data_IF_094445561635
#
_entry.id   IF_094445561635
#
_cell.length_a   1.000
_cell.length_b   1.000
_cell.length_c   1.000
_cell.angle_alpha   90.00
_cell.angle_beta   90.00
_cell.angle_gamma   90.00
#
_symmetry.space_group_name_H-M   'P 1'
#
loop_
_entity.id
_entity.type
_entity.pdbx_description
1 polymer ?
#
# COMPACT_ATOMS: atom_id res chain seq x y z
N UNK A 1 37.77 25.07 20.34
CA UNK A 1 37.54 23.77 19.66
C UNK A 1 37.62 23.84 18.44
N UNK A 2 38.55 23.58 17.53
CA UNK A 2 38.00 23.46 15.42
C UNK A 2 37.80 22.13 15.92
N UNK A 3 37.38 21.68 15.34
CA UNK A 3 36.77 19.64 14.94
C UNK A 3 37.54 19.50 13.29
N UNK A 4 38.07 18.61 13.54
CA UNK A 4 39.15 18.03 12.75
C UNK A 4 38.73 17.71 11.30
N UNK A 5 39.45 18.18 10.25
CA UNK A 5 38.87 17.68 9.32
C UNK A 5 38.32 16.73 8.22
N UNK A 6 36.73 16.41 7.71
CA UNK A 6 36.75 15.39 7.30
C UNK A 6 37.65 14.42 6.38
N UNK A 7 37.69 13.21 6.55
CA UNK A 7 38.74 12.45 5.51
C UNK A 7 38.37 12.50 4.33
N UNK A 8 39.28 12.23 3.06
CA UNK A 8 38.50 12.13 2.03
C UNK A 8 37.72 11.24 1.48
N UNK A 9 36.31 11.46 0.90
CA UNK A 9 35.51 11.01 0.43
C UNK A 9 36.00 9.98 -1.04
N UNK A 10 35.46 8.94 -0.93
CA UNK A 10 36.13 7.95 -1.96
C UNK A 10 34.71 7.97 -3.04
N UNK A 11 34.57 8.35 -3.62
CA UNK A 11 33.36 8.38 -4.95
C UNK A 11 32.56 7.01 -5.11
N UNK A 12 33.48 5.89 -5.60
CA UNK A 12 33.44 4.53 -5.66
C UNK A 12 32.30 3.79 -4.55
N UNK A 13 32.29 4.34 -3.42
CA UNK A 13 31.14 3.92 -2.46
C UNK A 13 29.77 3.81 -3.10
N UNK A 14 29.61 2.11 -3.02
CA UNK A 14 28.21 2.08 -2.97
C UNK A 14 26.83 2.72 -2.59
N UNK A 15 27.18 3.30 -1.79
CA UNK A 15 26.81 4.59 -0.57
C UNK A 15 26.20 5.53 -1.07
N UNK A 16 27.64 6.10 -1.95
CA UNK A 16 27.44 7.52 -2.78
C UNK A 16 26.98 7.59 -3.85
N UNK A 17 27.15 6.08 -4.41
CA UNK A 17 26.56 5.84 -6.32
C UNK A 17 24.89 5.57 -5.63
N UNK A 18 24.42 5.20 -4.55
CA UNK A 18 22.76 5.04 -4.11
C UNK A 18 22.70 6.48 -3.90
N UNK A 19 23.33 6.97 -3.29
CA UNK A 19 22.69 8.65 -2.82
C UNK A 19 22.62 9.41 -3.91
N UNK A 20 23.54 9.59 -4.66
CA UNK A 20 23.45 10.28 -6.41
C UNK A 20 22.11 10.35 -7.17
N UNK A 21 22.14 8.35 -6.99
CA UNK A 21 20.98 7.87 -7.90
C UNK A 21 19.40 8.20 -6.67
N UNK A 22 19.49 7.97 -5.89
CA UNK A 22 18.21 8.65 -4.81
C UNK A 22 18.11 10.15 -4.71
N UNK A 23 19.21 11.27 -4.79
CA UNK A 23 18.86 12.54 -4.84
C UNK A 23 18.85 12.72 -6.48
N UNK A 24 18.83 12.29 -6.99
CA UNK A 24 18.77 12.29 -8.81
C UNK A 24 17.10 12.27 -8.86
N UNK A 25 16.67 11.09 -8.82
CA UNK A 25 15.17 10.14 -8.43
C UNK A 25 14.33 11.04 -7.99
N UNK A 26 14.81 11.95 -6.32
CA UNK A 26 13.80 12.89 -6.08
C UNK A 26 12.80 13.69 -6.55
N UNK A 27 13.91 14.49 -7.25
CA UNK A 27 13.69 15.10 -8.66
C UNK A 27 12.29 15.08 -9.96
N UNK A 28 12.46 13.40 -9.91
CA UNK A 28 11.50 13.33 -10.95
C UNK A 28 10.65 12.16 -10.97
N UNK A 29 10.62 10.85 -10.16
CA UNK A 29 10.21 10.02 -9.08
C UNK A 29 9.02 10.61 -8.88
N UNK A 30 8.77 11.77 -8.20
CA UNK A 30 7.59 12.69 -7.56
C UNK A 30 6.52 12.83 -8.58
N UNK A 31 6.51 12.59 -9.73
CA UNK A 31 5.57 12.81 -10.46
C UNK A 31 5.03 11.41 -11.15
N UNK A 32 5.62 10.61 -11.44
CA UNK A 32 5.15 9.15 -11.81
C UNK A 32 4.66 7.94 -11.11
N UNK A 33 4.09 8.16 -9.59
CA UNK A 33 3.30 6.88 -9.01
C UNK A 33 2.02 7.56 -8.18
N UNK A 34 1.67 8.91 -8.54
CA UNK A 34 0.51 8.66 -8.36
C UNK A 34 -0.28 8.35 -9.37
N UNK A 35 -1.08 7.42 -8.49
CA UNK A 35 -2.64 6.95 -9.75
C UNK A 35 -3.25 7.96 -10.20
N UNK A 36 -3.02 8.56 -11.00
CA UNK A 36 -4.09 9.35 -11.74
C UNK A 36 -5.48 8.67 -11.84
N UNK A 37 -6.12 9.15 -10.61
CA UNK A 37 -7.74 9.71 -10.30
C UNK A 37 -8.44 8.06 -10.09
N UNK A 38 -7.84 7.44 -8.96
CA UNK A 38 -9.01 6.67 -8.38
C UNK A 38 -9.39 7.55 -7.14
N UNK A 39 -11.03 8.47 -7.43
CA UNK A 39 -11.44 8.72 -5.97
C UNK A 39 -11.41 7.45 -5.20
N UNK A 40 -10.99 8.10 -4.06
CA UNK A 40 -11.02 7.24 -2.53
C UNK A 40 -12.65 6.76 -2.25
N UNK A 41 -12.69 5.38 -2.40
CA UNK A 41 -13.76 5.03 -2.26
C UNK A 41 -13.92 4.25 -0.95
N UNK A 42 -15.14 5.24 -0.36
CA UNK A 42 -15.48 5.72 0.75
C UNK A 42 -15.44 3.92 1.09
N UNK A 43 -14.72 3.54 2.27
CA UNK A 43 -14.83 2.41 2.97
C UNK A 43 -15.87 2.14 3.67
N UNK A 44 -16.71 1.28 3.39
CA UNK A 44 -17.79 0.64 3.93
C UNK A 44 -17.66 1.00 5.76
N UNK A 45 -19.19 1.29 6.54
CA UNK A 45 -19.10 1.01 7.61
C UNK A 45 -18.92 -0.28 8.28
N UNK A 46 -18.21 -0.64 9.46
CA UNK A 46 -18.15 -1.88 9.83
C UNK A 46 -19.71 -2.35 10.19
N UNK A 47 -20.90 -1.74 10.17
CA UNK A 47 -22.49 -2.21 10.34
C UNK A 47 -22.51 -2.56 8.01
N UNK A 48 -22.35 -1.80 7.68
CA UNK A 48 -22.57 -2.00 6.09
C UNK A 48 -21.76 -3.61 5.36
N UNK A 49 -20.33 -3.74 6.18
CA UNK A 49 -19.70 -4.59 5.57
C UNK A 49 -20.49 -6.14 6.34
N UNK A 50 -20.97 -5.84 7.32
CA UNK A 50 -21.88 -7.17 7.89
C UNK A 50 -23.22 -7.11 7.16
N UNK A 51 -23.55 -6.63 6.69
CA UNK A 51 -24.50 -6.46 5.65
C UNK A 51 -24.77 -7.92 4.85
N UNK A 52 -23.82 -8.62 4.26
CA UNK A 52 -23.69 -8.95 3.10
C UNK A 52 -23.69 -10.91 4.05
N UNK A 53 -23.17 -10.95 5.02
CA UNK A 53 -22.76 -11.77 5.68
C UNK A 53 -23.72 -13.09 5.90
N UNK A 54 -24.82 -12.40 6.49
CA UNK A 54 -25.91 -13.57 6.72
C UNK A 54 -26.80 -13.27 5.66
N UNK A 55 -27.84 -14.05 4.57
CA UNK A 55 -28.82 -13.78 3.65
C UNK A 55 -29.07 -15.59 3.39
N UNK A 56 -30.64 -15.38 3.33
CA UNK A 56 -30.98 -16.69 3.19
C UNK A 56 -30.65 -16.67 1.53
N UNK A 57 -30.18 -17.76 1.31
CA UNK A 57 -30.24 -18.08 -0.17
C UNK A 57 -31.06 -19.52 -0.70
N UNK A 58 -31.20 -19.68 -1.73
CA UNK A 58 -32.34 -20.95 -1.92
C UNK A 58 -31.24 -22.18 -1.76
N UNK A 59 -30.12 -22.20 -1.98
CA UNK A 59 -29.67 -23.20 -1.75
C UNK A 59 -29.48 -23.64 0.43
N UNK A 60 -29.36 -22.59 0.64
CA UNK A 60 -29.39 -22.42 2.33
C UNK A 60 -30.89 -23.30 2.50
N UNK A 61 -31.96 -22.79 1.80
CA UNK A 61 -33.37 -23.52 2.32
C UNK A 61 -33.60 -24.68 2.00
N UNK A 62 -33.51 -24.98 0.92
CA UNK A 62 -33.03 -26.17 0.26
C UNK A 62 -32.69 -27.31 0.97
N UNK A 63 -31.41 -27.16 1.91
CA UNK A 63 -30.35 -27.77 2.66
C UNK A 63 -31.33 -28.30 3.74
N UNK A 64 -31.85 -27.47 4.74
CA UNK A 64 -32.58 -27.12 5.47
C UNK A 64 -34.10 -28.01 5.56
N UNK A 65 -34.60 -27.61 4.49
CA UNK A 65 -36.43 -28.07 3.92
C UNK A 65 -36.03 -29.28 3.51
N UNK A 66 -34.55 -29.75 2.78
CA UNK A 66 -34.56 -31.73 2.82
C UNK A 66 -34.09 -32.05 3.87
N UNK A 67 -33.67 -31.70 5.05
CA UNK A 67 -33.09 -32.63 6.15
C UNK A 67 -33.71 -32.34 7.73
N UNK A 68 -35.09 -31.47 7.61
CA UNK A 68 -36.14 -31.40 8.43
C UNK A 68 -36.64 -32.63 8.12
N UNK A 69 -36.47 -33.61 9.59
CA UNK A 69 -36.96 -34.50 9.87
C UNK A 69 -38.70 -34.41 10.64
#
# INVERSE_FOLDING_TARGET
MKTPPEPPRNPLQRRDILKTLGLGAAGAAAVAVLPAGEEAQAMESPQEQVKTRYRETEHVKRFYALNRL
#
